data_IF_014976029711
#
_entry.id   IF_014976029711
#
_cell.length_a   1.000
_cell.length_b   1.000
_cell.length_c   1.000
_cell.angle_alpha   90.00
_cell.angle_beta   90.00
_cell.angle_gamma   90.00
#
_symmetry.space_group_name_H-M   'P 1'
#
loop_
_entity.id
_entity.type
_entity.pdbx_description
1 polymer ?
#
# COMPACT_ATOMS: atom_id res chain seq x y z
N UNK A 1 18.83 -28.31 18.17
CA UNK A 1 19.03 -26.81 17.48
C UNK A 1 18.02 -26.02 17.32
N UNK A 2 18.21 -25.00 17.50
CA UNK A 2 16.65 -24.25 17.77
C UNK A 2 16.45 -23.40 16.59
N UNK A 3 15.45 -23.58 15.67
CA UNK A 3 15.20 -22.60 14.42
C UNK A 3 15.10 -21.45 15.34
N UNK A 4 15.49 -20.41 15.26
CA UNK A 4 14.77 -19.08 15.24
C UNK A 4 13.93 -19.20 14.26
N UNK A 5 12.49 -19.58 15.15
CA UNK A 5 11.55 -18.36 14.13
C UNK A 5 11.68 -16.79 14.17
N UNK A 6 12.26 -16.40 12.71
CA UNK A 6 12.56 -15.46 12.53
C UNK A 6 10.96 -14.63 12.25
N UNK A 7 10.83 -14.04 13.18
CA UNK A 7 9.37 -13.15 13.18
C UNK A 7 9.38 -12.49 11.85
N UNK A 8 8.37 -12.32 10.64
CA UNK A 8 8.25 -11.37 9.75
C UNK A 8 8.69 -10.23 10.54
N UNK A 9 9.59 -9.47 10.66
CA UNK A 9 10.11 -8.06 10.52
C UNK A 9 8.85 -7.20 10.15
N UNK A 10 7.87 -6.48 10.70
CA UNK A 10 6.96 -5.89 9.89
C UNK A 10 7.53 -4.71 8.88
N UNK A 11 7.52 -5.66 7.22
CA UNK A 11 7.82 -4.54 6.52
C UNK A 11 7.27 -3.67 6.02
N UNK A 12 7.51 -2.16 5.82
CA UNK A 12 6.25 -0.65 5.80
C UNK A 12 5.71 -1.80 4.63
N UNK A 13 4.58 -1.02 4.46
CA UNK A 13 3.55 -1.51 3.58
C UNK A 13 2.92 0.17 2.91
N UNK A 14 2.35 -0.14 1.86
CA UNK A 14 1.63 0.80 1.28
C UNK A 14 0.30 0.56 0.39
N UNK A 15 -0.60 1.18 0.11
CA UNK A 15 -1.83 0.93 -0.53
C UNK A 15 -1.68 1.60 -1.68
N UNK A 16 -1.79 0.83 -2.29
CA UNK A 16 -1.65 0.65 -4.20
C UNK A 16 -3.01 0.68 -4.74
N UNK A 17 -3.75 1.55 -5.35
CA UNK A 17 -5.07 1.68 -6.49
C UNK A 17 -4.74 1.11 -7.65
N UNK A 18 -5.48 0.03 -8.55
CA UNK A 18 -5.34 -0.14 -9.80
C UNK A 18 -6.48 0.87 -10.32
N UNK A 19 -5.96 1.48 -11.32
CA UNK A 19 -7.01 2.23 -11.91
C UNK A 19 -7.32 1.07 -13.40
N UNK A 20 -9.06 1.17 -13.63
CA UNK A 20 -9.71 0.53 -14.50
C UNK A 20 -9.16 0.74 -15.80
N UNK A 21 -8.56 2.16 -16.32
CA UNK A 21 -7.68 2.32 -17.46
C UNK A 21 -6.75 1.65 -17.77
N UNK A 22 -6.76 1.25 -19.38
CA UNK A 22 -5.29 0.60 -19.51
C UNK A 22 -4.05 1.45 -20.12
N UNK A 23 -3.53 1.20 -19.24
CA UNK A 23 -2.31 2.37 -19.03
C UNK A 23 -1.62 3.15 -18.30
N UNK A 24 -2.90 3.32 -17.11
CA UNK A 24 -2.65 4.30 -15.99
C UNK A 24 -1.68 3.59 -14.84
N UNK A 25 -1.20 4.58 -14.71
CA UNK A 25 -0.38 4.49 -13.86
C UNK A 25 -0.50 3.99 -12.26
N UNK A 26 0.29 3.28 -11.65
CA UNK A 26 -0.13 3.08 -10.55
C UNK A 26 -0.23 3.85 -9.55
N UNK A 27 -1.50 4.08 -8.49
CA UNK A 27 -1.56 5.25 -7.63
C UNK A 27 -1.58 4.65 -6.63
N UNK A 28 -0.55 5.18 -5.20
CA UNK A 28 -0.49 4.86 -3.94
C UNK A 28 -1.39 5.65 -2.91
N UNK A 29 -1.76 5.52 -2.08
CA UNK A 29 -2.95 5.98 -0.84
C UNK A 29 -1.83 7.24 -0.27
N UNK A 30 -2.21 8.45 -0.03
CA UNK A 30 -2.21 9.52 0.83
C UNK A 30 -3.29 9.72 2.04
N UNK A 31 -2.89 9.31 3.11
CA UNK A 31 -3.75 9.73 4.24
C UNK A 31 -3.49 11.27 5.02
N UNK A 32 -4.73 12.60 4.25
CA UNK A 32 -4.63 13.32 5.62
C UNK A 32 -4.59 13.77 6.50
N UNK A 33 -4.12 14.10 7.22
CA UNK A 33 -4.32 14.24 9.01
C UNK A 33 -5.72 14.45 9.23
N UNK A 34 -6.60 14.72 8.46
CA UNK A 34 -8.09 14.68 8.53
C UNK A 34 -8.49 12.95 8.61
N UNK A 35 -7.85 12.15 7.98
CA UNK A 35 -8.10 10.70 7.80
C UNK A 35 -8.78 10.82 5.88
N UNK A 36 -8.90 11.97 5.02
CA UNK A 36 -9.40 12.48 4.07
C UNK A 36 -7.86 11.29 3.16
N UNK A 37 -8.49 10.54 1.96
CA UNK A 37 -7.92 10.28 1.31
C UNK A 37 -7.99 10.17 -0.09
N UNK A 38 -6.44 10.46 -0.10
CA UNK A 38 -5.61 11.25 -1.56
C UNK A 38 -4.87 10.35 -2.38
N UNK A 39 -4.62 10.52 -3.38
CA UNK A 39 -3.79 9.58 -4.25
C UNK A 39 -2.70 10.45 -5.10
N UNK A 40 -1.30 9.48 -5.05
CA UNK A 40 -0.49 9.85 -5.82
C UNK A 40 0.17 8.67 -6.69
N UNK A 41 1.19 9.14 -7.93
CA UNK A 41 1.95 8.47 -8.46
C UNK A 41 3.40 8.31 -7.96
N UNK A 42 3.47 9.45 -7.16
CA UNK A 42 4.75 9.33 -6.43
C UNK A 42 4.76 8.08 -4.96
N UNK A 43 5.77 6.70 -5.33
CA UNK A 43 4.85 6.12 -3.82
C UNK A 43 6.31 6.53 -2.53
N UNK A 44 7.22 7.54 -2.92
CA UNK A 44 8.05 8.18 -1.50
C UNK A 44 6.86 9.15 -1.00
N UNK A 45 6.14 9.54 -1.11
CA UNK A 45 4.91 10.71 -1.10
C UNK A 45 3.80 10.00 -0.64
N UNK A 46 3.65 8.54 -0.75
CA UNK A 46 2.67 7.79 -0.21
C UNK A 46 2.86 7.17 1.24
N UNK A 47 1.55 7.39 1.96
CA UNK A 47 1.29 7.06 3.12
C UNK A 47 2.11 5.01 3.38
N UNK A 48 3.09 5.60 4.23
CA UNK A 48 3.74 4.17 4.82
C UNK A 48 3.03 3.67 6.19
N UNK A 49 2.55 2.52 6.01
CA UNK A 49 1.88 1.69 6.78
C UNK A 49 3.36 0.74 7.61
N UNK A 50 2.88 0.52 9.00
CA UNK A 50 4.06 -0.07 9.65
C UNK A 50 3.71 -1.75 9.38
N UNK A 51 2.42 -2.40 8.62
CA UNK A 51 2.79 -3.74 7.97
C UNK A 51 1.74 -3.80 7.14
N UNK A 52 1.64 -4.76 6.08
CA UNK A 52 1.16 -5.18 5.74
C UNK A 52 -0.44 -5.25 5.90
N UNK A 53 -0.94 -6.04 6.72
CA UNK A 53 -2.11 -6.23 7.90
C UNK A 53 -3.00 -4.56 7.66
N UNK A 54 -1.96 -3.54 8.05
CA UNK A 54 -2.80 -2.07 8.56
C UNK A 54 -2.93 -1.35 7.13
N UNK A 55 -1.84 -1.91 5.80
CA UNK A 55 -2.17 -1.50 4.39
C UNK A 55 -3.27 -1.76 4.20
N UNK A 56 -3.89 -3.12 4.21
CA UNK A 56 -4.73 -3.96 3.65
C UNK A 56 -5.85 -3.42 4.44
N UNK A 57 -6.36 -3.43 5.46
CA UNK A 57 -7.21 -2.37 6.56
C UNK A 57 -7.65 -1.11 5.84
N UNK A 58 -6.59 -0.79 5.92
CA UNK A 58 -7.07 1.16 4.96
C UNK A 58 -7.45 0.77 3.67
N UNK A 59 -7.02 -0.30 2.29
CA UNK A 59 -7.49 -0.43 1.89
C UNK A 59 -9.18 -1.19 1.89
N UNK A 60 -9.28 -1.78 2.65
CA UNK A 60 -10.92 -2.29 2.73
C UNK A 60 -11.63 -1.43 3.46
N UNK A 61 -10.85 -0.01 3.74
CA UNK A 61 -11.76 0.95 4.42
C UNK A 61 -12.31 1.98 3.50
N UNK A 62 -11.26 2.06 2.26
CA UNK A 62 -11.37 2.32 0.78
C UNK A 62 -13.11 1.95 0.10
N UNK A 63 -13.99 3.11 -0.51
CA UNK A 63 -14.73 2.19 -1.12
C UNK A 63 -14.20 1.50 -2.48
N UNK A 64 -15.51 0.58 -2.08
CA UNK A 64 -15.45 -0.47 -3.19
C UNK A 64 -15.22 -0.49 -4.62
N UNK A 65 -15.25 1.15 -4.92
CA UNK A 65 -15.44 1.34 -6.33
C UNK A 65 -13.54 1.46 -6.63
N UNK A 66 -12.75 2.01 -5.35
CA UNK A 66 -11.95 1.61 -5.52
C UNK A 66 -11.08 1.14 -5.00
N UNK A 67 -10.37 -0.15 -6.24
CA UNK A 67 -9.69 -1.33 -6.18
C UNK A 67 -8.33 -0.89 -5.47
N UNK A 68 -8.28 -0.94 -4.26
CA UNK A 68 -6.98 -0.50 -3.61
C UNK A 68 -6.55 -2.23 -2.83
N UNK A 69 -5.09 -2.06 -3.00
CA UNK A 69 -4.68 -3.33 -1.99
C UNK A 69 -3.20 -3.16 -1.21
N UNK A 70 -2.88 -3.13 -0.35
CA UNK A 70 -1.95 -3.41 0.54
C UNK A 70 -0.82 -3.99 0.03
N UNK A 71 0.48 -3.47 -0.50
CA UNK A 71 1.67 -4.12 -1.18
C UNK A 71 2.89 -3.51 -0.03
N UNK A 72 3.57 -4.46 -0.32
CA UNK A 72 4.98 -4.17 0.46
C UNK A 72 5.89 -3.00 0.03
N UNK A 73 6.25 -1.92 0.84
CA UNK A 73 7.48 -0.86 0.26
C UNK A 73 8.60 -1.31 -0.36
N UNK A 74 9.06 -1.02 -1.77
CA UNK A 74 9.80 -1.92 -2.14
C UNK A 74 9.47 -2.62 -3.64
N UNK A 75 8.56 -2.89 -3.65
CA UNK A 75 7.76 -3.98 -4.59
C UNK A 75 7.21 -2.63 -5.43
N UNK A 76 7.34 -1.89 -5.65
CA UNK A 76 6.99 -0.78 -6.51
C UNK A 76 7.49 -0.67 -7.69
N UNK A 77 9.14 -1.00 -7.51
CA UNK A 77 9.94 -1.16 -8.84
C UNK A 77 9.86 -2.44 -9.32
N UNK A 78 9.06 -3.01 -9.21
CA UNK A 78 9.17 -4.60 -10.02
C UNK A 78 8.09 -4.97 -11.49
N UNK A 79 7.38 -3.91 -11.46
CA UNK A 79 5.88 -3.30 -12.35
C UNK A 79 7.12 -2.70 -13.60
N UNK A 80 8.05 -3.58 -14.31
CA UNK A 80 8.71 -2.41 -15.44
C UNK A 80 8.43 -3.42 -17.10
#
# INVERSE_FOLDING_TARGET
MSVAFTQPQPAPALVSRTEARPGAMASYLILSADGAADWTADPTQATAFASMREATRQAMRLPSSLKAYGLPRGAEGMVH
#
